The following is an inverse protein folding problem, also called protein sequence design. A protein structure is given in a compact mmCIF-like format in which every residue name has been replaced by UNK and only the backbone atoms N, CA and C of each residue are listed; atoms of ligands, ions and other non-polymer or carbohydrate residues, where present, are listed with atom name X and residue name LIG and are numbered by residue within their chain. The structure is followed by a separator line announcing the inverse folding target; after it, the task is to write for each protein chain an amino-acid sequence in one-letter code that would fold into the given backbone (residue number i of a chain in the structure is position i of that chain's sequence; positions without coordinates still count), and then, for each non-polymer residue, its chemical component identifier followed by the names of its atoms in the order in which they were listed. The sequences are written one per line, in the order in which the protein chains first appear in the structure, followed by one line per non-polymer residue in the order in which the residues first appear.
data_IF_607394845280
#
_entry.id   IF_607394845280
#
_cell.length_a   1.000
_cell.length_b   1.000
_cell.length_c   1.000
_cell.angle_alpha   90.00
_cell.angle_beta   90.00
_cell.angle_gamma   90.00
#
_symmetry.space_group_name_H-M   'P 1'
#
loop_
_entity.id
_entity.type
_entity.pdbx_description
1 polymer ?
#
# COMPACT_ATOMS: atom_id res chain seq x y z
N UNK A 1 -8.98 -13.77 11.82
CA UNK A 1 -7.84 -13.10 11.15
C UNK A 1 -7.52 -14.05 9.83
N UNK A 2 -7.65 -13.48 8.76
CA UNK A 2 -7.32 -14.47 7.50
C UNK A 2 -6.15 -13.65 7.06
N UNK A 3 -5.02 -14.44 6.50
CA UNK A 3 -3.53 -14.23 5.78
C UNK A 3 -3.81 -14.67 4.63
N UNK A 4 -3.51 -14.26 3.45
CA UNK A 4 -3.74 -14.32 2.26
C UNK A 4 -1.99 -14.01 1.17
N UNK A 5 -1.38 -14.71 0.89
CA UNK A 5 -0.16 -14.55 0.13
C UNK A 5 -0.11 -14.17 -0.83
N UNK A 6 0.96 -13.68 -1.98
CA UNK A 6 1.02 -13.54 -3.17
C UNK A 6 -0.35 -13.03 -4.15
N UNK A 7 -1.41 -12.90 -3.87
CA UNK A 7 -2.68 -11.99 -4.50
C UNK A 7 -2.72 -10.78 -4.77
N UNK A 8 -1.78 -9.91 -4.48
CA UNK A 8 -1.54 -8.43 -5.06
C UNK A 8 -2.15 -7.64 -6.31
N UNK A 9 -1.31 -8.44 -7.13
CA UNK A 9 -2.31 -7.83 -8.35
C UNK A 9 -3.91 -7.99 -8.86
N UNK A 10 -4.68 -8.66 -7.79
CA UNK A 10 -6.06 -8.55 -7.84
C UNK A 10 -6.49 -7.81 -6.80
N UNK A 11 -5.74 -6.82 -6.01
CA UNK A 11 -6.04 -5.76 -5.01
C UNK A 11 -6.37 -4.28 -6.21
N UNK A 12 -7.14 -3.43 -6.51
CA UNK A 12 -7.57 -2.83 -6.78
C UNK A 12 -7.20 -1.63 -5.89
N UNK A 13 -6.05 -0.59 -5.96
CA UNK A 13 -5.52 0.51 -5.37
C UNK A 13 -5.61 1.48 -6.24
N UNK A 14 -6.62 2.92 -5.53
CA UNK A 14 -6.60 4.66 -6.69
C UNK A 14 -7.20 5.88 -5.51
N UNK A 15 -7.38 6.30 -6.04
CA UNK A 15 -8.19 7.65 -5.34
C UNK A 15 -8.70 7.24 -4.54
N UNK A 16 -9.37 6.58 -3.85
CA UNK A 16 -10.38 6.19 -3.13
C UNK A 16 -9.51 5.28 -1.58
N UNK A 17 -8.17 4.20 -1.97
CA UNK A 17 -7.77 3.90 -0.84
C UNK A 17 -7.14 4.70 -0.03
N UNK A 18 -7.12 4.31 1.16
CA UNK A 18 -6.60 5.07 2.04
C UNK A 18 -5.75 4.27 3.12
N UNK A 19 -3.97 4.79 3.17
CA UNK A 19 -3.04 4.28 3.48
C UNK A 19 -2.70 5.24 4.94
N UNK A 20 -2.39 4.77 6.24
CA UNK A 20 -2.74 4.89 7.47
C UNK A 20 -0.70 5.11 7.05
N UNK A 21 -0.19 5.26 9.10
CA UNK A 21 1.28 5.53 9.37
C UNK A 21 1.72 3.97 8.70
N UNK A 22 2.84 4.31 8.35
CA UNK A 22 3.57 2.63 8.03
C UNK A 22 4.47 2.37 9.45
N UNK A 23 4.45 1.22 9.68
CA UNK A 23 5.21 0.19 10.98
C UNK A 23 6.00 -0.41 10.39
N UNK A 24 7.45 -0.24 10.48
CA UNK A 24 8.66 -1.17 10.37
C UNK A 24 8.91 -1.42 11.05
N UNK A 25 9.43 -2.60 11.08
CA UNK A 25 10.05 -3.79 12.04
C UNK A 25 11.57 -5.05 11.40
N UNK A 26 12.04 -4.07 11.83
CA UNK A 26 13.35 -4.82 10.67
C UNK A 26 13.42 -4.96 9.74
N UNK A 27 13.02 -5.93 8.66
CA UNK A 27 13.08 -6.02 7.11
C UNK A 27 11.28 -6.32 7.23
N UNK A 28 10.45 -5.51 7.91
CA UNK A 28 9.18 -5.92 7.84
C UNK A 28 8.20 -4.48 7.79
N UNK A 29 7.78 -4.24 6.23
CA UNK A 29 6.90 -3.12 6.67
C UNK A 29 5.12 -3.44 6.50
N UNK A 30 4.67 -2.87 7.28
CA UNK A 30 3.13 -3.19 7.68
C UNK A 30 2.65 -1.75 7.15
N UNK A 31 1.40 -1.48 6.32
CA UNK A 31 0.67 -0.71 5.77
C UNK A 31 -0.61 -0.81 6.04
N UNK A 32 -1.34 -0.45 7.19
CA UNK A 32 -2.62 0.23 7.85
C UNK A 32 -3.51 0.74 6.31
N UNK A 33 -4.39 -0.06 5.52
CA UNK A 33 -5.27 0.42 4.93
C UNK A 33 -6.59 -0.20 4.76
N UNK A 34 -7.25 1.12 4.31
CA UNK A 34 -8.94 1.03 4.18
C UNK A 34 -9.32 0.93 2.73
N UNK A 35 -10.25 0.71 2.51
CA UNK A 35 -11.25 0.76 1.56
C UNK A 35 -10.69 0.47 0.06
N UNK A 36 -9.75 -1.23 0.10
CA UNK A 36 -9.10 -1.27 -0.80
C UNK A 36 -10.43 -2.06 -1.88
N UNK A 37 -10.51 -2.24 -3.01
CA UNK A 37 -11.09 -3.16 -3.22
C UNK A 37 -10.53 -4.38 -3.79
N UNK A 38 -11.25 -5.34 -4.18
CA UNK A 38 -11.04 -7.11 -4.99
C UNK A 38 -11.48 -7.13 -5.57
N UNK A 39 -10.49 -8.05 -6.96
CA UNK A 39 -11.53 -8.11 -7.76
C UNK A 39 -11.47 -9.86 -8.10
N UNK A 40 -12.77 -10.23 -8.79
CA UNK A 40 -12.86 -11.63 -9.06
C UNK A 40 -11.31 -12.81 -9.33
N UNK A 41 -11.58 -13.62 -8.43
CA UNK A 41 -9.52 -14.74 -8.27
C UNK A 41 -9.18 -13.99 -7.00
N UNK A 42 -9.34 -13.66 -6.46
CA UNK A 42 -8.36 -13.44 -4.75
C UNK A 42 -10.00 -14.27 -4.09
N UNK A 43 -8.75 -14.54 -3.21
CA UNK A 43 -9.10 -16.28 -2.14
C UNK A 43 -10.35 -15.82 -1.45
N UNK A 44 -10.73 -14.09 -1.38
CA UNK A 44 -11.09 -13.34 -0.47
C UNK A 44 -13.11 -12.95 -0.78
N UNK A 45 -12.37 -12.99 -2.34
CA UNK A 45 -13.75 -12.41 -3.07
C UNK A 45 -14.32 -13.62 -3.97
N UNK A 46 -15.18 -14.54 -3.31
CA UNK A 46 -16.25 -15.77 -3.52
C UNK A 46 -17.80 -15.18 -4.39
N UNK A 47 -17.66 -13.81 -4.71
CA UNK A 47 -19.06 -13.06 -5.17
C UNK A 47 -19.51 -12.46 -6.48
N UNK A 48 -18.37 -12.75 -7.62
CA UNK A 48 -18.32 -12.73 -9.02
C UNK A 48 -18.79 -10.96 -9.23
N UNK A 49 -17.87 -10.22 -8.14
CA UNK A 49 -18.11 -8.97 -8.46
C UNK A 49 -17.09 -8.43 -7.73
N UNK A 50 -16.32 -7.04 -7.90
CA UNK A 50 -15.61 -6.66 -7.10
C UNK A 50 -16.24 -6.65 -5.58
N UNK A 51 -15.37 -6.82 -4.81
CA UNK A 51 -15.66 -6.44 -3.03
C UNK A 51 -14.56 -5.75 -2.68
N UNK A 52 -15.27 -5.24 -1.60
CA UNK A 52 -14.45 -3.96 -0.97
C UNK A 52 -14.34 -4.47 0.14
N UNK A 53 -13.03 -4.47 0.86
CA UNK A 53 -12.21 -4.73 2.39
C UNK A 53 -12.26 -3.31 3.24
N UNK A 54 -12.92 -3.01 4.13
CA UNK A 54 -12.99 -2.34 4.55
C UNK A 54 -11.68 -2.24 5.67
N UNK A 55 -11.22 -2.58 5.86
CA UNK A 55 -9.62 -2.24 6.63
C UNK A 55 -8.71 -3.71 6.71
N UNK A 56 -7.74 -3.33 6.34
CA UNK A 56 -6.51 -4.51 6.02
C UNK A 56 -5.42 -3.75 6.66
N UNK A 57 -4.45 -4.89 5.98
CA UNK A 57 -2.68 -4.79 6.26
C UNK A 57 -2.33 -5.33 5.25
N UNK A 58 -1.40 -4.42 4.63
CA UNK A 58 -0.40 -4.44 3.37
C UNK A 58 0.63 -5.59 4.48
N UNK A 59 1.42 -6.20 4.06
CA UNK A 59 2.27 -6.61 4.73
C UNK A 59 3.32 -7.26 3.87
N UNK A 60 4.74 -6.61 4.04
CA UNK A 60 6.23 -7.12 2.82
C UNK A 60 6.72 -7.54 4.02
N UNK A 61 7.61 -8.56 3.70
CA UNK A 61 7.81 -8.71 4.81
C UNK A 61 9.37 -9.21 3.44
N UNK A 62 10.74 -9.06 4.62
CA UNK A 62 12.37 -9.15 3.45
C UNK A 62 12.28 -7.84 2.63
N UNK A 63 11.78 -6.63 2.94
CA UNK A 63 11.67 -5.60 2.72
C UNK A 63 13.43 -4.72 1.86
N UNK A 64 13.45 -4.43 0.61
CA UNK A 64 15.06 -3.98 0.25
C UNK A 64 15.00 -2.23 0.24
N UNK A 65 13.93 -2.34 -0.06
CA UNK A 65 13.79 -0.86 -0.44
C UNK A 65 12.06 -0.10 -0.51
N UNK A 66 12.06 0.68 0.22
CA UNK A 66 10.50 0.95 0.37
C UNK A 66 10.65 3.31 0.13
N UNK A 67 9.71 3.19 -0.81
CA UNK A 67 10.05 4.79 -1.29
C UNK A 67 8.59 5.50 -2.03
N UNK A 68 8.36 6.28 -1.50
CA UNK A 68 7.61 7.22 -1.50
C UNK A 68 7.35 8.56 -2.34
N UNK A 69 6.93 8.68 -3.08
CA UNK A 69 6.72 10.25 -3.83
C UNK A 69 4.80 10.71 -3.36
N UNK A 70 5.07 11.69 -2.68
CA UNK A 70 3.87 12.37 -1.41
C UNK A 70 3.66 13.78 -2.29
N UNK A 71 2.27 13.96 -2.80
CA UNK A 71 2.01 15.20 -3.24
C UNK A 71 0.91 15.53 -1.87
N UNK A 72 0.83 16.34 -1.39
CA UNK A 72 -0.37 17.25 -0.26
C UNK A 72 -1.03 17.11 -0.88
N UNK A 73 -2.48 17.19 -0.71
CA UNK A 73 -3.64 18.06 -0.80
C UNK A 73 -3.38 19.22 -0.51
N UNK A 74 -3.68 20.67 -1.27
CA UNK A 74 -4.22 22.04 -0.35
C UNK A 74 -5.71 22.06 -0.35
N UNK A 75 -6.21 20.90 -0.22
CA UNK A 75 -7.66 21.11 0.44
C UNK A 75 -7.82 19.19 0.58
N UNK A 76 -9.53 19.06 0.11
CA UNK A 76 -9.73 17.73 0.52
C UNK A 76 -9.44 17.40 -0.94
N UNK A 77 -9.55 15.56 -1.08
CA UNK A 77 -9.32 14.72 -2.57
C UNK A 77 -10.39 14.71 -3.49
N UNK A 78 -9.94 15.51 -4.54
CA UNK A 78 -11.32 16.17 -5.53
C UNK A 78 -12.16 17.18 -5.33
N UNK A 79 -11.35 17.78 -4.33
CA UNK A 79 -11.81 19.53 -4.40
C UNK A 79 -11.54 20.58 -5.35
N UNK A 80 -10.18 20.03 -6.68
CA UNK A 80 -9.97 20.57 -7.86
C UNK A 80 -8.92 21.75 -7.31
N UNK A 81 -8.60 21.84 -5.79
CA UNK A 81 -7.65 22.53 -5.22
C UNK A 81 -6.33 22.80 -5.57
N UNK A 82 -5.76 21.48 -6.25
CA UNK A 82 -4.25 20.85 -6.33
C UNK A 82 -3.52 20.63 -5.39
N UNK A 83 -2.19 20.59 -5.43
CA UNK A 83 -1.16 19.89 -4.47
C UNK A 83 -0.36 21.00 -4.14
N UNK A 84 0.22 20.55 -2.60
CA UNK A 84 1.76 21.32 -2.17
C UNK A 84 3.13 20.67 -3.27
N UNK A 85 3.86 21.25 -3.83
CA UNK A 85 5.29 20.82 -4.19
C UNK A 85 5.55 19.15 -3.92
N UNK A 86 5.82 18.26 -5.16
CA UNK A 86 5.91 16.88 -4.29
C UNK A 86 7.23 16.57 -3.96
N UNK A 87 7.41 15.71 -2.45
CA UNK A 87 8.90 15.20 -2.02
C UNK A 87 8.58 13.48 -2.03
N UNK A 88 9.73 13.14 -1.74
CA UNK A 88 10.19 12.23 -1.36
C UNK A 88 10.41 11.21 -0.30
N UNK A 89 9.74 10.55 0.19
CA UNK A 89 10.14 9.74 1.09
C UNK A 89 10.72 8.69 1.03
N UNK A 90 11.89 8.42 1.86
CA UNK A 90 12.85 6.85 2.06
C UNK A 90 12.53 6.14 2.87
N UNK A 91 11.70 4.85 3.56
CA UNK A 91 11.01 4.34 4.87
C UNK A 91 12.03 3.40 4.85
N UNK A 92 13.34 4.28 6.00
CA UNK A 92 14.38 3.29 6.69
C UNK A 92 15.25 2.77 5.46
N UNK A 93 16.72 2.20 6.32
CA UNK A 93 17.56 1.80 5.77
C UNK A 93 17.30 0.16 6.01
N UNK A 94 16.73 -0.34 5.10
CA UNK A 94 16.93 -2.05 5.54
C UNK A 94 18.04 -2.73 5.34
N UNK A 95 17.83 -3.50 6.09
CA UNK A 95 19.17 -5.03 5.87
C UNK A 95 18.79 -5.67 4.61
N UNK A 96 20.21 -5.34 3.24
CA UNK A 96 19.73 -6.23 2.15
C UNK A 96 20.21 -7.97 2.84
N UNK A 97 19.09 -8.47 1.85
CA UNK A 97 18.90 -9.85 1.88
C UNK A 97 19.59 -10.76 0.66
N UNK A 98 20.05 -11.97 0.38
CA UNK A 98 20.47 -12.36 -0.86
C UNK A 98 19.71 -13.08 -1.33
N UNK A 99 18.07 -13.16 -1.13
CA UNK A 99 16.73 -13.44 -1.38
C UNK A 99 16.37 -12.76 -2.31
N UNK A 100 15.67 -13.24 -3.76
CA UNK A 100 15.23 -12.54 -4.49
C UNK A 100 14.21 -11.51 -4.11
N UNK A 101 13.88 -10.64 -4.95
CA UNK A 101 13.01 -9.59 -4.40
C UNK A 101 11.93 -9.44 -5.27
N UNK A 102 10.95 -8.97 -5.43
CA UNK A 102 10.00 -8.30 -6.28
C UNK A 102 9.47 -6.74 -6.12
N UNK A 103 9.16 -6.20 -7.18
CA UNK A 103 8.65 -4.53 -6.83
C UNK A 103 6.91 -4.39 -6.72
N UNK A 104 6.36 -3.88 -5.98
CA UNK A 104 5.46 -3.90 -5.41
C UNK A 104 5.20 -2.35 -5.59
N UNK A 105 3.97 -1.75 -6.64
CA UNK A 105 3.60 -0.87 -6.65
C UNK A 105 2.17 -0.57 -6.29
N UNK A 106 1.86 1.10 -5.33
CA UNK A 106 0.56 1.00 -4.64
C UNK A 106 0.21 2.51 -5.18
N UNK A 107 -0.72 3.02 -5.26
CA UNK A 107 -1.07 4.70 -5.08
C UNK A 107 -2.52 4.72 -4.64
N UNK A 108 -2.63 6.11 -4.16
CA UNK A 108 -3.93 6.34 -2.74
C UNK A 108 -3.58 7.10 -2.57
N UNK A 109 -4.20 7.45 -1.33
CA UNK A 109 -4.55 8.36 -0.21
C UNK A 109 -3.85 7.98 1.28
N UNK A 110 -2.51 9.01 1.57
CA UNK A 110 -2.25 8.89 2.92
C UNK A 110 -2.98 9.69 3.71
N UNK A 111 -3.02 9.20 4.70
CA UNK A 111 -4.27 9.78 6.01
C UNK A 111 -3.86 10.92 6.45
N UNK A 112 -2.00 10.80 6.70
CA UNK A 112 -1.56 11.74 7.34
C UNK A 112 -0.29 12.42 6.92
N UNK A 113 0.39 12.96 6.10
CA UNK A 113 -0.47 14.27 5.91
C UNK A 113 -1.39 13.75 4.78
N UNK A 114 -2.94 14.55 4.93
CA UNK A 114 -3.71 14.33 3.64
C UNK A 114 -2.52 14.61 2.36
N UNK A 115 -2.41 13.26 1.59
CA UNK A 115 -2.11 13.22 0.47
C UNK A 115 -2.21 12.65 -0.71
N UNK A 116 -1.81 12.42 -1.66
CA UNK A 116 -1.85 11.44 -2.83
C UNK A 116 -0.68 10.91 -2.72
N UNK A 117 -0.28 9.81 -2.88
CA UNK A 117 0.59 8.99 -2.63
C UNK A 117 0.92 8.11 -4.19
N UNK A 118 2.28 7.70 -4.37
CA UNK A 118 2.75 6.59 -4.87
C UNK A 118 3.61 5.98 -4.50
N UNK A 119 3.91 4.75 -3.71
CA UNK A 119 4.61 3.92 -3.55
C UNK A 119 5.14 2.92 -3.90
N UNK A 120 6.64 2.41 -4.26
CA UNK A 120 7.26 1.51 -4.84
C UNK A 120 8.05 0.57 -3.61
N UNK A 121 8.12 -0.44 -3.45
CA UNK A 121 8.77 -1.45 -2.51
C UNK A 121 9.11 -2.56 -3.21
N UNK A 122 10.15 -2.56 -2.53
CA UNK A 122 10.79 -3.80 -3.04
C UNK A 122 10.96 -5.07 -1.83
N UNK A 123 10.38 -6.20 -2.34
CA UNK A 123 10.39 -7.26 -0.96
C UNK A 123 10.39 -8.00 -1.59
N UNK A 124 10.88 -9.79 -0.55
CA UNK A 124 10.79 -11.22 -0.46
C UNK A 124 9.26 -11.44 -0.93
N UNK A 125 8.55 -11.10 0.00
CA UNK A 125 7.46 -11.60 0.23
C UNK A 125 6.26 -10.25 0.44
N UNK A 126 4.98 -10.93 -0.23
CA UNK A 126 3.65 -9.52 0.66
C UNK A 126 2.59 -10.59 0.83
N UNK A 127 1.65 -10.58 2.01
CA UNK A 127 0.48 -10.95 2.63
C UNK A 127 -0.35 -9.72 2.86
N UNK A 128 -1.57 -10.10 2.81
CA UNK A 128 -2.67 -9.49 3.33
C UNK A 128 -3.38 -9.94 4.51
N UNK A 129 -3.33 -8.72 5.48
CA UNK A 129 -3.75 -9.45 7.21
C UNK A 129 -5.40 -8.73 7.06
N UNK A 130 -6.80 -9.24 7.05
CA UNK A 130 -7.92 -9.03 7.31
C UNK A 130 -8.66 -9.66 8.91
#
# INVERSE_FOLDING_TARGET
MAIVSEYFEELEFWDYSYFGQPLIKNTTLIIPTRDIRVYEGHPLNNTGQTMLLPCVKLVFSGVQSSVRVVAEYLGHPNSGKGFKPSYKIVDSSFTKTSEPTRNFFLEGILSEPLAYVTWEIESVSFHLEV
#
